data_IF_502228339036
#
_entry.id   IF_502228339036
#
_cell.length_a   1.000
_cell.length_b   1.000
_cell.length_c   1.000
_cell.angle_alpha   90.00
_cell.angle_beta   90.00
_cell.angle_gamma   90.00
#
_symmetry.space_group_name_H-M   'P 1'
#
loop_
_entity.id
_entity.type
_entity.pdbx_description
1 polymer ?
#
# COMPACT_ATOMS: atom_id res chain seq x y z
N UNK A 1 -14.81 -18.72 15.05
CA UNK A 1 -16.37 -18.43 14.30
C UNK A 1 -16.27 -17.35 13.23
N UNK A 2 -15.31 -16.32 13.34
CA UNK A 2 -15.54 -14.72 11.97
C UNK A 2 -14.71 -15.71 11.14
N UNK A 3 -13.79 -16.22 11.14
CA UNK A 3 -12.44 -16.71 10.15
C UNK A 3 -13.50 -18.24 9.11
N UNK A 4 -13.50 -18.99 9.59
CA UNK A 4 -14.64 -20.11 9.04
C UNK A 4 -15.71 -19.45 8.10
N UNK A 5 -16.53 -18.63 9.00
CA UNK A 5 -17.39 -17.91 7.83
C UNK A 5 -17.47 -17.13 7.06
N UNK A 6 -16.17 -16.23 7.48
CA UNK A 6 -15.57 -16.13 6.33
C UNK A 6 -15.19 -16.82 4.87
N UNK A 7 -14.61 -17.99 5.50
CA UNK A 7 -13.83 -18.54 3.92
C UNK A 7 -14.87 -19.38 3.35
N UNK A 8 -16.19 -19.76 4.09
CA UNK A 8 -17.61 -20.49 3.81
C UNK A 8 -18.06 -19.61 2.70
N UNK A 9 -18.14 -18.46 2.68
CA UNK A 9 -19.20 -17.42 2.37
C UNK A 9 -18.21 -17.22 1.42
N UNK A 10 -17.11 -17.18 0.61
CA UNK A 10 -16.34 -17.40 -0.41
C UNK A 10 -16.53 -17.97 -1.74
N UNK A 11 -17.15 -19.02 -1.44
CA UNK A 11 -17.56 -20.16 -2.45
C UNK A 11 -19.00 -20.03 -3.17
N UNK A 12 -19.82 -19.07 -3.10
CA UNK A 12 -20.43 -18.21 -3.42
C UNK A 12 -20.73 -16.96 -3.93
N UNK A 13 -20.48 -16.63 -5.09
CA UNK A 13 -20.83 -15.63 -6.36
C UNK A 13 -20.16 -15.76 -7.37
N UNK A 14 -19.28 -16.54 -8.16
CA UNK A 14 -19.29 -15.79 -9.37
C UNK A 14 -19.92 -16.09 -10.44
N UNK A 15 -20.86 -15.18 -10.90
CA UNK A 15 -21.66 -14.97 -11.73
C UNK A 15 -21.46 -13.92 -12.33
N UNK A 16 -21.09 -13.68 -13.39
CA UNK A 16 -21.30 -12.65 -14.86
C UNK A 16 -20.26 -12.11 -15.08
N UNK A 17 -18.70 -12.82 -15.69
CA UNK A 17 -18.31 -12.02 -16.59
C UNK A 17 -17.37 -12.85 -17.93
N UNK A 18 -17.87 -12.18 -18.93
CA UNK A 18 -17.92 -12.88 -20.27
C UNK A 18 -16.00 -13.44 -20.37
N UNK A 19 -15.08 -12.75 -19.61
CA UNK A 19 -13.44 -13.10 -19.07
C UNK A 19 -13.32 -14.26 -18.77
N UNK A 20 -13.98 -15.40 -17.85
CA UNK A 20 -14.04 -16.25 -16.56
C UNK A 20 -12.85 -17.29 -17.17
N UNK A 21 -12.01 -17.63 -18.30
CA UNK A 21 -11.00 -18.12 -19.02
C UNK A 21 -9.81 -17.97 -18.41
N UNK A 22 -8.73 -18.80 -18.05
CA UNK A 22 -7.90 -18.49 -17.61
C UNK A 22 -6.81 -17.28 -18.23
N UNK A 23 -6.65 -17.48 -19.51
CA UNK A 23 -6.63 -16.52 -20.21
C UNK A 23 -6.66 -14.97 -19.93
N UNK A 24 -8.06 -14.72 -19.72
CA UNK A 24 -8.85 -13.44 -19.55
C UNK A 24 -8.24 -13.69 -18.26
N UNK A 25 -8.45 -13.97 -17.27
CA UNK A 25 -7.77 -13.98 -15.70
C UNK A 25 -6.53 -13.24 -15.71
N UNK A 26 -5.54 -13.82 -16.55
CA UNK A 26 -3.75 -14.10 -16.90
C UNK A 26 -3.62 -12.16 -17.12
N UNK A 27 -4.14 -11.49 -18.51
CA UNK A 27 -4.10 -10.77 -18.68
C UNK A 27 -4.62 -9.65 -17.63
N UNK A 28 -5.92 -9.77 -17.43
CA UNK A 28 -6.12 -9.21 -16.49
C UNK A 28 -5.57 -8.61 -15.32
N UNK A 29 -4.63 -9.81 -14.67
CA UNK A 29 -4.03 -9.85 -13.57
C UNK A 29 -2.44 -8.80 -13.93
N UNK A 30 -1.99 -9.18 -15.30
CA UNK A 30 -0.98 -8.31 -16.20
C UNK A 30 -1.64 -6.94 -16.17
N UNK A 31 -2.34 -6.74 -16.40
CA UNK A 31 -2.70 -5.22 -16.64
C UNK A 31 -3.23 -4.46 -15.24
N UNK A 32 -3.49 -5.06 -13.90
CA UNK A 32 -3.04 -4.63 -12.64
C UNK A 32 -1.65 -4.55 -12.72
N UNK A 33 -0.91 -5.33 -12.69
CA UNK A 33 0.76 -4.98 -12.42
C UNK A 33 0.83 -3.94 -13.48
N UNK A 34 0.77 -4.02 -15.01
CA UNK A 34 1.43 -2.81 -15.86
C UNK A 34 0.90 -1.67 -15.39
N UNK A 35 -0.50 -1.19 -15.04
CA UNK A 35 -1.02 0.30 -14.44
C UNK A 35 -0.05 0.70 -13.05
N UNK A 36 0.54 -0.05 -12.50
CA UNK A 36 1.69 0.08 -11.27
C UNK A 36 3.13 -0.16 -11.98
N UNK A 37 3.63 -0.51 -13.17
CA UNK A 37 4.97 -0.01 -13.93
C UNK A 37 5.93 -1.65 -13.55
N UNK A 38 5.26 -3.08 -13.53
CA UNK A 38 6.30 -3.36 -13.37
C UNK A 38 5.35 -5.03 -14.08
N UNK A 39 6.11 -5.99 -13.91
CA UNK A 39 6.32 -6.78 -14.93
C UNK A 39 6.12 -8.17 -13.57
N UNK A 40 5.66 -9.35 -14.00
CA UNK A 40 5.38 -10.47 -12.53
C UNK A 40 6.25 -11.66 -13.01
N UNK A 41 7.28 -12.25 -11.86
CA UNK A 41 7.09 -13.73 -12.40
C UNK A 41 6.10 -14.75 -11.58
N UNK A 42 6.21 -16.24 -12.55
CA UNK A 42 5.10 -16.75 -12.15
C UNK A 42 4.73 -16.94 -10.92
N UNK A 43 5.33 -17.61 -9.90
CA UNK A 43 4.57 -17.21 -8.67
C UNK A 43 3.67 -16.33 -8.21
N UNK A 44 4.66 -14.99 -8.41
CA UNK A 44 3.55 -14.00 -8.11
C UNK A 44 2.19 -13.48 -8.81
N UNK A 45 2.23 -13.67 -10.31
CA UNK A 45 1.14 -14.22 -10.65
C UNK A 45 0.08 -14.66 -10.45
N UNK A 46 0.38 -16.33 -10.23
CA UNK A 46 -0.20 -17.30 -9.49
C UNK A 46 -1.09 -16.66 -8.11
N UNK A 47 -0.27 -16.25 -7.59
CA UNK A 47 -0.89 -15.66 -5.79
C UNK A 47 -1.77 -14.40 -6.11
N UNK A 48 -1.01 -13.74 -7.10
CA UNK A 48 -2.13 -12.53 -7.30
C UNK A 48 -3.35 -12.88 -8.73
N UNK A 49 -3.75 -13.51 -9.22
CA UNK A 49 -4.62 -14.04 -10.37
C UNK A 49 -6.12 -13.89 -9.75
N UNK A 50 -6.30 -13.13 -10.20
CA UNK A 50 -7.89 -12.71 -10.42
C UNK A 50 -8.60 -13.94 -10.48
N UNK A 51 -9.74 -13.84 -9.70
CA UNK A 51 -10.77 -14.51 -9.47
C UNK A 51 -10.43 -15.73 -8.76
N UNK A 52 -9.60 -15.71 -7.82
CA UNK A 52 -8.75 -16.92 -7.09
C UNK A 52 -7.66 -17.75 -7.70
N UNK A 53 -7.10 -18.62 -7.02
CA UNK A 53 -5.65 -19.55 -7.25
C UNK A 53 -6.37 -20.20 -8.29
N UNK A 54 -4.63 -20.49 -9.04
CA UNK A 54 -5.38 -22.07 -10.16
C UNK A 54 -3.82 -22.43 -9.89
N UNK A 55 -2.91 -23.68 -10.26
CA UNK A 55 -1.91 -24.19 -10.31
C UNK A 55 -1.26 -23.64 -10.86
N UNK A 56 0.20 -23.91 -10.66
CA UNK A 56 1.42 -22.89 -11.52
C UNK A 56 1.39 -23.56 -12.79
N UNK A 57 1.57 -24.81 -12.79
CA UNK A 57 1.85 -25.93 -14.03
C UNK A 57 0.68 -25.18 -14.79
N UNK A 58 -1.05 -25.29 -14.51
CA UNK A 58 -2.15 -24.70 -15.44
C UNK A 58 -1.58 -23.80 -16.19
N UNK A 59 -1.17 -22.26 -15.13
CA UNK A 59 -0.57 -21.02 -15.32
C UNK A 59 0.46 -21.19 -16.41
N UNK A 60 1.37 -21.68 -16.26
CA UNK A 60 2.05 -22.06 -17.41
C UNK A 60 2.28 -22.30 -18.41
N UNK A 61 1.08 -23.67 -18.51
CA UNK A 61 0.72 -24.19 -20.07
C UNK A 61 -0.45 -23.44 -20.81
N UNK A 62 -0.96 -21.98 -20.04
CA UNK A 62 -1.71 -21.48 -20.76
C UNK A 62 -0.70 -20.19 -21.17
N UNK A 63 0.52 -19.58 -20.95
CA UNK A 63 1.38 -18.66 -21.01
C UNK A 63 1.92 -18.78 -22.05
N UNK A 64 2.16 -20.03 -22.58
CA UNK A 64 2.72 -20.72 -23.59
C UNK A 64 2.03 -20.14 -24.86
N UNK A 65 0.81 -20.10 -25.05
CA UNK A 65 0.08 -20.23 -26.03
C UNK A 65 -0.49 -18.63 -26.43
N UNK A 66 -0.08 -17.66 -25.43
CA UNK A 66 -0.77 -16.64 -25.29
C UNK A 66 -0.50 -15.45 -26.39
N UNK A 67 -0.81 -14.62 -27.27
CA UNK A 67 -0.35 -14.20 -28.72
C UNK A 67 0.11 -12.65 -27.52
N UNK A 68 -0.96 -12.09 -26.76
CA UNK A 68 -0.88 -10.69 -25.85
C UNK A 68 0.30 -10.93 -24.64
N UNK A 69 1.41 -11.78 -24.46
CA UNK A 69 2.17 -11.39 -23.63
C UNK A 69 3.51 -11.24 -23.89
N UNK A 70 4.34 -10.96 -23.58
CA UNK A 70 5.93 -10.65 -24.00
C UNK A 70 5.86 -11.26 -21.96
N UNK A 71 7.29 -12.25 -22.70
CA UNK A 71 8.17 -12.81 -21.21
C UNK A 71 9.65 -12.77 -21.52
N UNK A 72 10.81 -12.66 -20.20
CA UNK A 72 12.06 -13.38 -20.61
C UNK A 72 12.34 -13.86 -19.35
N UNK A 73 13.14 -14.55 -19.26
CA UNK A 73 13.28 -15.21 -17.94
C UNK A 73 12.33 -15.82 -17.06
N UNK A 74 11.47 -16.26 -16.89
CA UNK A 74 10.51 -16.17 -16.19
C UNK A 74 9.41 -15.05 -16.13
N UNK A 75 9.95 -13.98 -16.40
CA UNK A 75 9.02 -12.95 -16.11
C UNK A 75 8.12 -12.64 -17.06
N UNK A 76 6.82 -11.96 -17.28
CA UNK A 76 5.85 -12.28 -18.12
C UNK A 76 4.87 -10.59 -17.70
N UNK A 77 5.25 -9.90 -19.09
CA UNK A 77 4.55 -8.64 -19.24
C UNK A 77 3.28 -8.46 -20.04
N UNK A 78 2.25 -7.21 -20.03
CA UNK A 78 2.10 -7.42 -21.77
C UNK A 78 2.61 -6.61 -22.72
N UNK A 79 2.62 -7.48 -23.64
CA UNK A 79 2.53 -6.68 -25.22
C UNK A 79 2.89 -5.47 -25.02
N UNK A 80 3.87 -4.93 -25.28
CA UNK A 80 3.96 -3.50 -25.57
C UNK A 80 4.66 -2.66 -23.87
N UNK A 81 4.65 -3.88 -23.05
CA UNK A 81 5.42 -3.24 -21.93
C UNK A 81 6.55 -4.03 -21.67
N UNK A 82 7.53 -4.07 -22.26
CA UNK A 82 8.99 -5.12 -22.40
C UNK A 82 10.19 -4.43 -21.37
N UNK A 83 9.54 -2.88 -21.81
CA UNK A 83 10.71 -2.24 -20.80
C UNK A 83 10.41 -2.27 -18.99
N UNK A 84 9.18 -2.96 -18.78
CA UNK A 84 9.66 -3.28 -17.26
C UNK A 84 9.88 -4.41 -16.81
N UNK A 85 10.56 -5.47 -17.77
CA UNK A 85 11.17 -6.82 -17.86
C UNK A 85 12.03 -6.89 -16.96
N UNK A 86 13.29 -5.62 -17.59
CA UNK A 86 14.85 -5.56 -17.12
C UNK A 86 14.61 -5.12 -15.76
N UNK A 87 13.76 -4.07 -15.49
CA UNK A 87 13.53 -3.94 -14.32
C UNK A 87 13.07 -4.42 -12.98
N UNK A 88 12.11 -5.33 -13.53
CA UNK A 88 11.61 -6.73 -12.14
C UNK A 88 12.59 -7.37 -12.32
N UNK A 89 13.18 -7.88 -13.26
CA UNK A 89 14.37 -8.73 -13.18
C UNK A 89 15.42 -8.27 -11.89
N UNK A 90 15.63 -7.28 -11.89
CA UNK A 90 16.77 -6.16 -11.30
C UNK A 90 16.02 -6.10 -10.10
N UNK A 91 15.22 -5.75 -10.05
CA UNK A 91 14.01 -6.18 -8.19
C UNK A 91 14.21 -7.29 -7.75
N UNK A 92 13.67 -8.43 -8.38
CA UNK A 92 13.66 -10.07 -7.91
C UNK A 92 15.08 -9.98 -7.60
N UNK A 93 16.13 -9.99 -7.51
CA UNK A 93 17.32 -10.22 -7.51
C UNK A 93 17.75 -9.97 -6.03
N UNK A 94 17.49 -8.51 -6.09
CA UNK A 94 18.19 -7.88 -4.78
C UNK A 94 16.89 -8.51 -3.21
N UNK A 95 15.77 -8.11 -3.83
CA UNK A 95 14.79 -8.58 -3.09
C UNK A 95 14.77 -9.35 -1.87
N UNK A 96 15.61 -10.40 -1.89
CA UNK A 96 15.80 -10.73 -0.59
C UNK A 96 17.11 -10.37 0.99
N UNK A 97 17.72 -9.65 -0.20
CA UNK A 97 18.59 -9.16 1.00
C UNK A 97 18.69 -7.94 1.69
N UNK A 98 17.31 -6.96 0.96
CA UNK A 98 17.40 -5.69 1.05
C UNK A 98 15.79 -5.67 2.51
N UNK A 99 15.21 -6.57 2.13
CA UNK A 99 13.49 -6.78 2.83
C UNK A 99 13.89 -6.99 3.94
N UNK A 100 14.33 -8.10 4.13
CA UNK A 100 14.88 -8.30 5.43
C UNK A 100 15.38 -7.21 6.75
N UNK A 101 16.11 -6.68 5.98
CA UNK A 101 17.24 -5.84 6.79
C UNK A 101 15.76 -4.66 7.06
N UNK A 102 15.14 -4.21 6.29
CA UNK A 102 14.39 -3.09 6.62
C UNK A 102 12.69 -3.29 6.76
N UNK A 103 12.10 -4.72 6.92
CA UNK A 103 11.44 -5.32 7.77
C UNK A 103 11.10 -5.00 9.02
N UNK A 104 12.41 -5.24 10.13
CA UNK A 104 12.43 -4.97 11.14
C UNK A 104 12.46 -3.39 11.63
N UNK A 105 12.98 -2.20 10.43
CA UNK A 105 12.71 -0.98 10.35
C UNK A 105 11.38 -0.85 10.28
N UNK A 106 10.48 -1.49 9.53
CA UNK A 106 9.10 -1.04 8.99
C UNK A 106 7.98 -1.52 10.50
N UNK A 107 8.34 -2.72 11.17
CA UNK A 107 7.99 -2.91 12.22
C UNK A 107 8.09 -2.06 13.51
N UNK A 108 9.19 -1.80 13.35
CA UNK A 108 10.08 -0.49 14.62
C UNK A 108 9.24 0.66 14.63
N UNK A 109 9.28 0.85 13.29
CA UNK A 109 8.85 2.67 13.23
C UNK A 109 7.20 2.53 13.16
N UNK A 110 6.77 1.38 12.81
CA UNK A 110 4.93 0.88 12.99
C UNK A 110 4.78 0.80 14.33
N UNK A 111 5.21 -0.03 15.31
CA UNK A 111 5.22 -0.20 16.60
C UNK A 111 4.96 1.02 17.62
N UNK A 112 6.51 2.31 17.16
CA UNK A 112 6.70 3.68 17.42
C UNK A 112 5.43 4.48 17.78
N UNK A 113 5.25 4.37 16.26
CA UNK A 113 4.10 5.54 15.35
C UNK A 113 2.80 4.90 16.22
N UNK A 114 1.94 3.84 16.09
CA UNK A 114 1.27 3.76 16.61
C UNK A 114 1.78 3.65 18.50
N UNK A 115 2.89 3.44 19.10
CA UNK A 115 2.83 4.01 20.58
C UNK A 115 2.70 5.26 21.03
N UNK A 116 2.79 6.08 20.26
CA UNK A 116 2.48 7.40 20.26
C UNK A 116 1.57 8.51 19.63
N UNK A 117 1.08 7.92 18.64
CA UNK A 117 -0.52 7.95 18.09
C UNK A 117 -1.24 7.20 18.43
N UNK A 118 -2.48 7.95 19.34
CA UNK A 118 -3.83 7.37 19.72
C UNK A 118 -4.51 6.77 18.92
N UNK A 119 -4.43 7.76 17.68
CA UNK A 119 -5.84 7.38 16.92
C UNK A 119 -5.60 6.47 15.66
N UNK A 120 -4.73 5.91 15.67
CA UNK A 120 -4.22 4.72 14.69
C UNK A 120 -4.51 3.41 14.95
N UNK A 121 -5.43 2.92 14.06
CA UNK A 121 -6.23 1.66 14.39
C UNK A 121 -5.43 0.58 13.48
N UNK A 122 -4.70 0.94 12.10
CA UNK A 122 -4.05 -0.46 11.63
C UNK A 122 -3.05 0.45 10.74
N UNK A 123 -1.83 -0.19 11.07
CA UNK A 123 -0.65 0.00 10.12
C UNK A 123 -0.08 -1.32 9.28
N UNK A 124 -0.37 -0.78 8.12
CA UNK A 124 0.23 -2.18 7.00
C UNK A 124 1.03 -1.64 5.93
N UNK A 125 1.80 -1.92 5.49
CA UNK A 125 3.11 -1.84 4.95
C UNK A 125 2.42 -1.73 3.06
N UNK A 126 3.01 -1.11 2.28
CA UNK A 126 3.00 -0.73 0.50
C UNK A 126 3.46 -1.23 -0.11
N UNK A 127 3.66 -0.88 -1.20
CA UNK A 127 4.35 -0.17 -2.14
C UNK A 127 5.29 -1.76 -2.71
N UNK A 128 6.53 -1.56 -2.85
CA UNK A 128 7.85 -2.51 -3.31
C UNK A 128 8.55 -3.33 -2.21
N UNK A 129 8.32 -3.11 -0.92
CA UNK A 129 8.52 -3.95 0.11
C UNK A 129 7.27 -5.22 0.60
N UNK A 130 5.85 -4.48 0.33
CA UNK A 130 4.78 -6.01 0.20
C UNK A 130 4.71 -6.26 -1.04
N UNK A 131 5.24 -5.77 -1.92
CA UNK A 131 5.26 -6.40 -3.53
C UNK A 131 6.34 -7.59 -3.80
N UNK A 132 7.31 -7.95 -2.98
CA UNK A 132 8.07 -8.63 -2.91
C UNK A 132 9.20 -8.21 -4.28
N UNK A 133 9.11 -7.26 -4.53
CA UNK A 133 10.42 -6.18 -5.08
C UNK A 133 11.28 -5.12 -4.91
N UNK A 134 11.53 -4.97 -3.66
CA UNK A 134 11.86 -4.31 -2.87
C UNK A 134 13.11 -3.94 -3.01
N UNK A 135 13.62 -2.85 -3.26
CA UNK A 135 15.23 -2.72 -4.09
C UNK A 135 15.81 -1.85 -2.60
N UNK A 136 17.44 -1.81 -2.45
CA UNK A 136 17.92 -0.90 -1.77
C UNK A 136 17.37 0.96 -1.26
N UNK A 137 17.50 1.50 -3.27
CA UNK A 137 16.70 2.56 -3.06
C UNK A 137 15.52 3.29 -2.74
N UNK A 138 14.59 1.82 -3.07
CA UNK A 138 13.25 1.92 -2.32
C UNK A 138 12.96 3.09 -0.86
N UNK A 139 12.06 3.33 -0.80
CA UNK A 139 10.83 3.74 0.16
C UNK A 139 10.21 3.06 0.90
N UNK A 140 9.87 2.75 2.57
CA UNK A 140 9.15 2.03 2.96
C UNK A 140 7.81 2.48 3.12
N UNK A 141 6.82 1.95 2.00
CA UNK A 141 5.41 3.32 1.97
C UNK A 141 4.57 2.40 3.11
N UNK A 142 3.70 3.19 4.09
CA UNK A 142 2.78 2.53 4.59
C UNK A 142 0.93 3.23 4.27
N UNK A 143 0.35 2.46 4.43
CA UNK A 143 -1.06 2.12 4.62
C UNK A 143 -1.35 2.48 5.77
N UNK A 144 -2.00 3.72 6.57
CA UNK A 144 -2.40 4.11 7.38
C UNK A 144 -4.28 4.10 7.66
N UNK A 145 -4.79 3.23 8.69
CA UNK A 145 -6.10 3.67 9.24
C UNK A 145 -6.06 4.12 10.34
N UNK A 146 -7.23 5.07 10.83
CA UNK A 146 -7.45 6.04 11.57
C UNK A 146 -8.19 6.17 12.15
N UNK A 147 -8.83 6.62 13.67
CA UNK A 147 -10.08 7.64 13.94
C UNK A 147 -10.57 8.46 13.09
N UNK A 148 -11.57 8.85 12.92
CA UNK A 148 -12.33 9.75 12.36
C UNK A 148 -12.10 11.41 13.11
N UNK A 149 -11.85 11.79 12.01
CA UNK A 149 -11.50 13.12 12.11
C UNK A 149 -9.69 13.32 12.94
N UNK A 150 -8.68 12.34 11.92
CA UNK A 150 -7.72 12.47 13.09
C UNK A 150 -6.55 12.33 11.70
N UNK A 151 -7.11 12.43 10.37
CA UNK A 151 -6.41 12.56 8.96
C UNK A 151 -4.83 13.07 9.61
N UNK A 152 -5.01 14.47 9.43
CA UNK A 152 -3.80 15.41 8.95
C UNK A 152 -2.78 15.47 10.58
N UNK A 153 -3.68 15.26 11.46
CA UNK A 153 -2.72 14.98 12.41
C UNK A 153 -2.51 13.71 13.30
N UNK A 154 -2.38 12.37 12.70
CA UNK A 154 -1.85 11.46 12.10
C UNK A 154 -0.53 11.63 10.99
N UNK A 155 -1.23 12.08 9.87
CA UNK A 155 -0.29 12.48 8.92
C UNK A 155 1.19 13.50 9.86
N UNK A 156 0.85 14.40 10.23
CA UNK A 156 1.95 15.05 10.71
C UNK A 156 2.67 14.50 11.64
N UNK A 157 2.18 13.38 12.27
CA UNK A 157 2.71 13.04 13.34
C UNK A 157 4.00 12.15 12.86
N UNK A 158 3.28 11.32 11.67
CA UNK A 158 4.23 10.36 11.09
C UNK A 158 5.16 10.73 10.34
N UNK A 159 4.89 11.94 9.84
CA UNK A 159 6.16 12.93 8.92
C UNK A 159 7.34 13.24 9.87
N UNK A 160 7.08 13.68 11.29
CA UNK A 160 7.93 14.24 12.17
C UNK A 160 8.76 12.73 12.81
N UNK A 161 7.77 11.61 12.96
CA UNK A 161 8.40 9.99 13.27
C UNK A 161 9.27 10.03 12.05
N UNK A 162 9.00 10.01 10.74
CA UNK A 162 9.70 9.86 9.64
C UNK A 162 10.85 10.43 9.60
N UNK A 163 11.00 11.99 9.65
CA UNK A 163 12.12 12.64 9.98
C UNK A 163 13.47 11.71 11.06
N UNK A 164 12.83 11.39 11.70
CA UNK A 164 13.82 10.77 12.84
C UNK A 164 14.43 9.44 12.60
N UNK A 165 13.85 8.79 11.45
CA UNK A 165 13.89 7.33 10.56
C UNK A 165 15.00 7.94 9.36
N UNK A 166 14.81 8.72 8.35
CA UNK A 166 15.85 9.83 7.34
C UNK A 166 16.76 9.94 8.08
N UNK A 167 17.04 10.60 9.32
CA UNK A 167 18.14 10.94 10.08
C UNK A 167 19.45 9.95 10.35
N UNK A 168 18.56 8.82 10.76
CA UNK A 168 19.24 7.92 11.20
C UNK A 168 20.20 6.90 10.16
N UNK A 169 19.08 6.94 9.09
CA UNK A 169 19.33 6.21 7.56
C UNK A 169 19.90 7.44 6.76
N UNK A 170 20.53 7.97 7.07
CA UNK A 170 20.58 9.30 5.94
C UNK A 170 21.40 8.85 5.04
N UNK A 171 22.46 7.64 5.09
CA UNK A 171 23.65 7.28 4.20
C UNK A 171 22.82 6.49 2.83
N UNK A 172 21.61 6.28 3.19
CA UNK A 172 20.95 5.21 1.92
C UNK A 172 20.82 5.47 1.16
N UNK A 173 21.47 5.07 -0.24
CA UNK A 173 20.94 5.27 -1.86
C UNK A 173 19.56 5.70 -1.83
N UNK A 174 19.22 6.62 -2.47
CA UNK A 174 17.61 7.17 -2.82
C UNK A 174 17.46 6.64 -4.44
N UNK A 175 16.48 6.74 -4.98
CA UNK A 175 15.91 7.10 -6.38
C UNK A 175 16.26 8.22 -6.68
N UNK A 176 16.64 8.97 -7.66
CA UNK A 176 16.69 10.39 -7.83
C UNK A 176 15.45 10.90 -7.99
N UNK A 177 14.32 10.76 -8.23
CA UNK A 177 13.00 10.98 -8.14
C UNK A 177 12.14 11.14 -6.69
N UNK A 178 12.87 9.90 -5.79
CA UNK A 178 13.08 10.15 -4.38
C UNK A 178 13.73 11.37 -3.43
N UNK A 179 14.40 12.03 -4.13
CA UNK A 179 15.60 12.84 -3.43
C UNK A 179 14.72 13.82 -3.00
N UNK A 180 14.67 14.36 -1.52
CA UNK A 180 14.82 16.06 -0.99
C UNK A 180 15.42 16.07 -0.72
N UNK A 181 15.88 17.95 -0.80
CA UNK A 181 16.71 18.72 -1.11
C UNK A 181 17.93 18.73 0.20
N UNK A 182 17.55 17.95 1.80
CA UNK A 182 18.34 17.93 2.76
C UNK A 182 18.20 16.22 3.57
N UNK A 183 17.18 15.34 3.69
CA UNK A 183 16.93 14.25 3.94
C UNK A 183 16.44 13.26 2.75
N UNK A 184 17.33 11.88 3.13
CA UNK A 184 16.58 10.82 2.39
C UNK A 184 15.32 10.52 2.81
N UNK A 185 14.00 10.11 1.64
CA UNK A 185 12.87 10.27 2.31
C UNK A 185 12.91 8.12 2.70
N UNK A 186 12.89 8.03 3.65
CA UNK A 186 13.23 6.21 3.90
C UNK A 186 11.72 5.73 4.55
N UNK A 187 11.15 6.88 4.77
CA UNK A 187 9.62 6.34 5.21
C UNK A 187 8.62 7.05 4.73
N UNK A 188 7.34 6.75 3.76
CA UNK A 188 6.55 7.50 2.97
C UNK A 188 4.78 7.12 3.54
N UNK A 189 4.50 7.77 3.85
CA UNK A 189 3.00 7.38 4.75
C UNK A 189 1.93 7.78 3.07
N UNK A 190 1.68 6.66 2.21
CA UNK A 190 1.48 6.57 1.19
C UNK A 190 -0.29 7.45 1.39
N UNK A 191 -1.18 6.28 1.82
CA UNK A 191 -2.53 6.91 2.11
C UNK A 191 -2.69 6.56 3.34
N UNK A 192 -3.35 7.94 4.04
CA UNK A 192 -4.60 7.40 5.10
C UNK A 192 -6.02 7.31 5.00
N UNK A 193 -6.41 6.71 5.49
CA UNK A 193 -7.66 6.27 5.58
C UNK A 193 -8.46 6.26 6.94
N UNK A 194 -9.70 6.95 6.88
CA UNK A 194 -10.62 6.96 8.11
C UNK A 194 -11.16 5.92 8.21
N UNK A 195 -12.03 5.77 9.77
CA UNK A 195 -13.25 4.91 9.36
C UNK A 195 -13.76 4.79 8.18
N UNK A 196 -14.94 5.78 7.67
CA UNK A 196 -15.54 6.17 6.70
C UNK A 196 -14.89 6.16 5.69
N UNK A 197 -14.13 5.96 5.26
CA UNK A 197 -12.80 5.84 4.02
C UNK A 197 -12.96 4.27 3.47
N UNK A 198 -13.56 3.37 4.68
CA UNK A 198 -13.03 1.88 4.71
C UNK A 198 -13.93 0.93 5.37
N UNK A 199 -15.47 1.14 5.54
CA UNK A 199 -16.13 0.60 6.68
C UNK A 199 -17.52 1.35 5.74
N UNK A 200 -17.92 0.75 4.81
CA UNK A 200 -17.32 0.33 3.62
C UNK A 200 -15.80 1.33 2.48
N UNK A 201 -15.31 1.15 1.44
CA UNK A 201 -14.49 1.71 1.07
C UNK A 201 -15.54 2.27 0.25
N UNK A 202 -14.96 3.65 0.06
CA UNK A 202 -15.71 4.98 -0.97
C UNK A 202 -15.40 4.31 -2.62
N UNK A 203 -14.04 3.97 -2.74
CA UNK A 203 -14.05 3.49 -3.74
C UNK A 203 -13.90 1.79 -4.32
N UNK A 204 -14.39 1.25 -4.40
CA UNK A 204 -14.40 -0.13 -5.16
C UNK A 204 -14.31 -0.73 -6.38
N UNK A 205 -13.00 -0.54 -6.69
CA UNK A 205 -12.43 -1.56 -7.87
C UNK A 205 -11.90 -2.48 -7.75
N UNK A 206 -11.36 -2.56 -9.27
CA UNK A 206 -10.07 -4.18 -9.12
C UNK A 206 -8.81 -3.07 -8.36
N UNK A 207 -8.83 -2.61 -8.90
CA UNK A 207 -7.32 -1.60 -8.98
C UNK A 207 -7.25 -1.46 -7.44
N UNK A 208 -7.70 -1.41 -6.32
CA UNK A 208 -8.07 -1.16 -4.98
C UNK A 208 -8.03 -2.54 -4.33
N UNK A 209 -8.70 -3.17 -4.91
CA UNK A 209 -8.86 -4.70 -4.58
C UNK A 209 -7.26 -5.23 -4.42
N UNK A 210 -6.39 -5.28 -5.87
CA UNK A 210 -5.32 -5.34 -6.14
C UNK A 210 -4.25 -4.78 -5.04
N UNK A 211 -4.71 -3.31 -4.57
CA UNK A 211 -3.82 -2.81 -3.38
C UNK A 211 -3.58 -3.03 -2.51
N UNK A 212 -5.50 -3.84 -1.93
CA UNK A 212 -4.98 -4.33 -0.92
C UNK A 212 -5.04 -5.77 -0.90
N UNK A 213 -4.97 -6.70 -1.61
CA UNK A 213 -4.37 -8.11 -1.41
C UNK A 213 -3.01 -8.26 -1.55
N UNK A 214 -2.14 -7.26 -2.02
CA UNK A 214 -0.80 -7.30 -1.83
C UNK A 214 -0.19 -6.59 -0.42
N UNK A 215 -0.75 -5.65 0.44
CA UNK A 215 -0.52 -4.79 1.61
C UNK A 215 -0.49 -5.84 2.81
N UNK A 216 0.46 -5.99 3.48
CA UNK A 216 1.10 -6.49 4.54
C UNK A 216 0.35 -5.65 5.80
N UNK A 217 -0.61 -6.15 6.52
CA UNK A 217 -0.85 -5.54 7.79
C UNK A 217 0.20 -5.19 8.75
N UNK A 218 1.39 -4.89 9.18
CA UNK A 218 1.92 -5.04 10.52
C UNK A 218 1.60 -5.33 11.69
N UNK A 219 0.48 -4.03 12.06
CA UNK A 219 -0.32 -3.98 13.43
C UNK A 219 -1.53 -3.35 13.19
N UNK A 220 -2.74 -3.82 14.01
CA UNK A 220 -3.88 -3.45 14.02
C UNK A 220 -4.32 -4.50 13.13
N UNK A 221 -4.53 -5.51 13.58
CA UNK A 221 -4.65 -6.93 12.75
C UNK A 221 -6.51 -7.07 12.90
N UNK A 222 -6.69 -6.76 13.90
CA UNK A 222 -8.04 -6.90 14.35
C UNK A 222 -8.91 -6.05 13.51
N UNK A 223 -8.74 -5.08 13.55
CA UNK A 223 -9.32 -3.97 12.91
C UNK A 223 -9.28 -4.11 11.26
N UNK A 224 -7.89 -4.30 11.08
CA UNK A 224 -7.87 -4.77 9.39
C UNK A 224 -9.01 -5.95 9.19
N UNK A 225 -8.89 -6.88 9.46
CA UNK A 225 -10.31 -8.17 9.48
C UNK A 225 -11.43 -7.64 9.78
N UNK A 226 -11.75 -6.67 10.43
CA UNK A 226 -13.02 -5.48 10.28
C UNK A 226 -13.25 -5.33 8.92
N UNK A 227 -12.40 -4.28 8.32
CA UNK A 227 -12.44 -3.68 6.82
C UNK A 227 -12.86 -4.63 6.05
N UNK A 228 -11.75 -5.68 6.08
CA UNK A 228 -12.01 -6.93 4.98
C UNK A 228 -13.62 -7.73 5.39
N UNK A 229 -14.00 -7.36 6.41
CA UNK A 229 -15.49 -7.87 6.87
C UNK A 229 -16.38 -7.04 6.20
N UNK A 230 -16.33 -5.55 6.27
CA UNK A 230 -17.17 -4.77 5.41
C UNK A 230 -17.17 -4.61 4.11
N UNK A 231 -16.12 -5.44 3.55
CA UNK A 231 -15.49 -5.01 1.90
C UNK A 231 -15.95 -6.13 1.54
N UNK A 232 -17.02 -7.35 1.21
CA UNK A 232 -17.22 -8.46 0.79
C UNK A 232 -16.77 -8.60 -0.83
N UNK A 233 -17.20 -7.03 -1.16
CA UNK A 233 -16.60 -6.30 -2.77
C UNK A 233 -15.69 -7.67 -3.24
N UNK A 234 -14.59 -7.49 -2.59
CA UNK A 234 -13.07 -7.71 -2.63
C UNK A 234 -12.56 -9.32 -2.84
N UNK A 235 -14.09 -10.17 -2.66
CA UNK A 235 -13.95 -11.41 -2.71
C UNK A 235 -14.18 -11.47 -4.36
N UNK A 236 -14.77 -10.89 -4.87
CA UNK A 236 -15.29 -11.03 -6.45
C UNK A 236 -13.88 -10.58 -7.78
N UNK A 237 -13.14 -10.29 -6.79
CA UNK A 237 -11.88 -10.19 -7.68
C UNK A 237 -10.82 -11.58 -7.27
N UNK A 238 -10.72 -10.86 -5.40
CA UNK A 238 -9.37 -12.00 -4.82
C UNK A 238 -10.15 -11.98 -4.04
N UNK A 239 -11.05 -13.67 -4.16
CA UNK A 239 -11.04 -14.46 -2.68
C UNK A 239 -9.97 -14.71 -1.53
N UNK A 240 -8.76 -14.95 -2.04
CA UNK A 240 -7.76 -14.88 -1.44
C UNK A 240 -6.88 -14.35 -0.53
N UNK A 241 -7.85 -12.96 -0.76
CA UNK A 241 -7.28 -11.73 0.11
C UNK A 241 -8.03 -12.10 1.20
N UNK A 242 -8.60 -12.84 2.17
CA UNK A 242 -9.56 -13.00 3.47
C UNK A 242 -8.66 -14.08 4.12
N UNK A 243 -7.58 -14.49 3.72
CA UNK A 243 -6.60 -15.92 3.75
C UNK A 243 -5.66 -15.36 4.78
N UNK A 244 -5.78 -14.44 5.97
CA UNK A 244 -4.86 -14.01 6.60
C UNK A 244 -4.52 -14.92 8.02
N UNK A 245 -3.21 -15.19 8.52
CA UNK A 245 -2.90 -15.70 9.89
C UNK A 245 -3.33 -14.32 10.91
N UNK A 246 -4.49 -14.55 11.61
CA UNK A 246 -4.39 -14.00 13.03
C UNK A 246 -2.83 -13.90 13.79
N UNK A 247 -1.79 -13.09 13.48
CA UNK A 247 -0.94 -12.63 14.92
C UNK A 247 -0.66 -11.43 14.73
N UNK A 248 -1.56 -10.74 16.35
CA UNK A 248 -1.13 -9.55 16.46
C UNK A 248 -0.17 -9.21 17.94
N UNK A 249 0.21 -8.85 18.08
CA UNK A 249 1.11 -8.07 19.38
C UNK A 249 0.67 -6.68 19.98
N UNK A 250 0.08 -6.78 21.19
CA UNK A 250 -0.65 -5.74 21.37
C UNK A 250 0.96 -4.61 22.19
N UNK A 251 0.26 -3.17 21.36
CA UNK A 251 1.04 -1.84 21.55
C UNK A 251 0.75 -1.22 23.28
N UNK A 252 1.78 -1.32 23.58
CA UNK A 252 1.46 -0.51 25.25
C UNK A 252 1.26 1.34 24.60
N UNK A 253 1.14 1.83 24.71
CA UNK A 253 0.91 3.59 24.60
C UNK A 253 1.60 4.45 25.33
N UNK A 254 2.57 5.25 25.13
CA UNK A 254 3.12 5.81 25.58
C UNK A 254 2.98 7.01 26.41
N UNK A 255 3.13 7.55 27.71
CA UNK A 255 2.77 8.80 28.14
C UNK A 255 2.26 9.87 27.19
N UNK A 256 3.54 10.31 25.93
CA UNK A 256 2.94 11.23 25.22
C UNK A 256 1.39 10.65 24.37
N UNK A 257 1.33 9.92 23.97
CA UNK A 257 0.58 9.07 23.04
C UNK A 257 -1.10 9.16 24.23
N UNK A 258 -1.31 8.61 25.44
CA UNK A 258 -1.90 8.75 26.44
C UNK A 258 -2.93 9.83 26.65
N UNK A 259 -1.32 11.46 26.75
CA UNK A 259 -1.87 12.45 26.97
C UNK A 259 -2.54 13.29 25.98
N UNK A 260 -2.17 13.14 24.17
CA UNK A 260 -2.73 12.91 23.01
C UNK A 260 -3.96 12.82 22.88
N UNK A 261 -4.36 11.83 22.78
CA UNK A 261 -5.10 11.25 23.39
C UNK A 261 -6.52 12.31 24.30
N UNK A 262 -6.03 11.91 25.60
CA UNK A 262 -6.85 13.43 26.21
C UNK A 262 -7.50 14.55 26.07
N UNK A 263 -6.37 15.13 25.41
CA UNK A 263 -6.35 16.40 24.85
C UNK A 263 -7.26 16.52 23.55
N UNK A 264 -7.02 15.22 22.74
CA UNK A 264 -8.12 15.01 22.05
C UNK A 264 -9.59 14.58 22.58
N UNK A 265 -9.76 14.36 23.52
CA UNK A 265 -10.98 13.81 24.15
C UNK A 265 -12.24 15.17 23.61
N UNK A 266 -11.72 16.37 24.19
CA UNK A 266 -12.50 17.50 23.53
C UNK A 266 -12.55 17.65 21.92
N UNK A 267 -13.73 18.22 22.06
CA UNK A 267 -14.26 17.88 20.49
C UNK A 267 -13.41 19.45 19.87
N UNK A 268 -13.27 20.36 20.47
CA UNK A 268 -12.82 21.52 20.24
C UNK A 268 -11.94 21.54 20.15
N UNK A 269 -10.71 20.82 20.85
CA UNK A 269 -9.16 20.89 20.54
C UNK A 269 -9.05 19.90 19.28
N UNK A 270 -9.98 18.70 19.60
CA UNK A 270 -9.58 18.27 18.34
C UNK A 270 -9.72 18.45 17.05
N UNK A 271 -10.76 19.42 16.91
CA UNK A 271 -11.43 20.05 15.38
C UNK A 271 -9.99 21.03 15.13
N UNK A 272 -9.61 21.65 16.04
CA UNK A 272 -8.97 22.90 15.99
C UNK A 272 -7.40 22.25 15.45
N UNK A 273 -7.08 21.23 16.21
CA UNK A 273 -5.91 20.44 16.47
C UNK A 273 -5.70 19.97 14.47
N UNK A 274 -6.67 19.19 14.12
CA UNK A 274 -6.89 18.76 13.04
C UNK A 274 -6.57 19.43 12.10
N UNK A 275 -7.38 21.28 11.79
CA UNK A 275 -6.88 22.55 11.55
C UNK A 275 -5.79 22.65 10.95
N UNK A 276 -4.97 22.79 12.42
CA UNK A 276 -3.46 23.40 11.98
C UNK A 276 -2.76 22.16 11.27
N UNK A 277 -2.78 21.13 11.89
CA UNK A 277 -2.43 19.63 10.96
C UNK A 277 -1.99 19.68 9.92
N UNK A 278 -3.68 20.01 9.01
CA UNK A 278 -3.97 20.18 7.73
C UNK A 278 -3.17 21.38 7.13
N UNK A 279 -2.95 22.82 7.62
CA UNK A 279 -2.29 23.58 7.33
C UNK A 279 -0.88 23.60 7.25
N UNK A 280 -0.39 23.14 8.46
CA UNK A 280 1.29 22.70 8.43
C UNK A 280 1.60 21.64 7.12
N UNK A 281 0.69 20.56 7.17
CA UNK A 281 1.18 19.58 6.47
C UNK A 281 0.90 20.05 4.90
N UNK A 282 0.28 20.69 4.84
CA UNK A 282 -0.04 21.27 3.17
C UNK A 282 1.09 22.41 2.77
N UNK A 283 1.52 23.01 3.60
CA UNK A 283 2.59 24.01 3.73
C UNK A 283 3.83 23.15 3.49
N UNK A 284 3.96 22.56 4.43
CA UNK A 284 5.08 20.98 4.20
C UNK A 284 5.01 20.74 2.62
N UNK A 285 4.06 19.85 2.10
CA UNK A 285 3.33 19.44 0.88
C UNK A 285 3.84 20.26 -0.31
N UNK A 286 3.52 21.88 -0.21
CA UNK A 286 3.55 22.37 -1.17
C UNK A 286 5.14 22.92 -1.11
N UNK A 287 6.20 23.33 -0.29
CA UNK A 287 7.54 23.25 -0.17
C UNK A 287 8.14 22.13 -1.23
N UNK A 288 7.69 21.19 -1.10
CA UNK A 288 8.32 19.87 -1.49
C UNK A 288 7.68 19.74 -3.38
N UNK A 289 7.09 20.09 -3.42
CA UNK A 289 6.55 20.71 -4.41
C UNK A 289 7.20 21.93 -5.59
N UNK A 290 7.44 22.60 -4.72
CA UNK A 290 7.89 23.92 -5.50
C UNK A 290 9.71 23.55 -5.22
N UNK A 291 10.35 22.64 -3.94
CA UNK A 291 11.60 22.13 -4.36
C UNK A 291 11.94 20.96 -5.64
N UNK A 292 10.89 20.22 -6.49
CA UNK A 292 10.28 19.85 -7.39
C UNK A 292 10.24 19.89 -8.54
N UNK A 293 10.29 21.75 -8.36
CA UNK A 293 9.33 22.41 -9.61
C UNK A 293 10.07 22.20 -10.91
N UNK A 294 11.45 21.93 -11.38
CA UNK A 294 12.00 21.81 -12.30
C UNK A 294 12.56 20.39 -12.55
N UNK A 295 11.79 19.76 -12.23
CA UNK A 295 12.09 17.75 -12.20
C UNK A 295 10.88 17.21 -12.96
N UNK A 296 10.65 17.64 -14.42
CA UNK A 296 9.41 16.81 -14.84
C UNK A 296 9.11 15.40 -14.62
N UNK A 297 9.63 14.44 -14.24
CA UNK A 297 9.42 12.98 -13.90
C UNK A 297 8.80 12.86 -12.37
N UNK A 298 9.52 14.08 -11.37
CA UNK A 298 8.76 14.00 -9.93
C UNK A 298 7.71 14.50 -9.97
N UNK A 299 6.92 15.33 -11.18
CA UNK A 299 6.09 16.31 -11.36
C UNK A 299 4.74 15.37 -11.78
N UNK A 300 5.23 14.74 -12.77
CA UNK A 300 4.71 13.63 -13.39
C UNK A 300 4.08 12.64 -12.63
N UNK A 301 4.98 11.82 -11.64
CA UNK A 301 4.83 11.26 -10.43
C UNK A 301 3.67 11.31 -9.62
N UNK A 302 3.66 12.38 -9.39
CA UNK A 302 3.31 13.00 -8.31
C UNK A 302 1.28 13.21 -8.96
N UNK A 303 1.45 13.49 -10.17
CA UNK A 303 -0.05 13.43 -10.42
C UNK A 303 -0.35 12.35 -11.08
N UNK A 304 0.57 11.32 -11.44
CA UNK A 304 -0.29 9.93 -11.33
C UNK A 304 -0.45 9.29 -10.03
N UNK A 305 0.14 9.75 -8.86
CA UNK A 305 -0.18 8.79 -7.94
C UNK A 305 -1.36 9.75 -6.94
N UNK A 306 -1.49 11.09 -7.45
CA UNK A 306 -2.48 11.89 -6.73
C UNK A 306 -3.73 11.04 -7.77
N UNK A 307 -3.51 10.87 -8.73
CA UNK A 307 -4.82 10.34 -9.50
C UNK A 307 -5.06 9.01 -9.23
N UNK A 308 -4.31 7.83 -9.07
CA UNK A 308 -4.39 6.51 -8.43
C UNK A 308 -4.72 6.35 -7.10
N UNK A 309 -4.77 7.73 -6.37
CA UNK A 309 -5.16 7.47 -4.72
C UNK A 309 -6.60 8.16 -4.78
N UNK A 310 -7.03 8.62 -5.68
CA UNK A 310 -8.49 8.96 -5.50
C UNK A 310 -9.44 8.06 -5.18
N UNK A 311 -9.93 8.69 -3.81
CA UNK A 311 -10.81 9.81 -3.50
C UNK A 311 -9.76 10.35 -2.27
N UNK A 312 -8.92 9.30 -1.93
CA UNK A 312 -8.40 9.70 -0.77
C UNK A 312 -6.94 10.32 -0.34
N UNK A 313 -6.85 10.91 -1.53
CA UNK A 313 -5.63 11.70 -1.95
C UNK A 313 -5.51 12.87 -0.67
N UNK A 314 -4.80 13.35 -0.03
CA UNK A 314 -3.95 13.38 1.38
C UNK A 314 -4.87 15.37 1.07
N UNK A 315 -4.56 15.92 0.05
CA UNK A 315 -4.91 17.20 -0.35
C UNK A 315 -5.60 17.00 -1.59
N UNK A 316 -6.67 16.03 -2.24
CA UNK A 316 -6.98 15.87 -3.40
C UNK A 316 -8.19 17.05 -3.88
N UNK A 317 -8.48 18.02 -2.60
CA UNK A 317 -9.49 19.11 -3.07
C UNK A 317 -8.73 20.16 -2.49
N UNK A 318 -7.44 20.60 -3.00
CA UNK A 318 -6.63 21.56 -3.26
C UNK A 318 -5.69 21.24 -4.93
N UNK A 319 -5.99 20.46 -5.25
CA UNK A 319 -5.18 19.94 -6.55
C UNK A 319 -5.26 19.59 -7.19
#
# INVERSE_FOLDING_TARGET
MALSSLMAMAGETIAGNKDNNLAGRILRTLHLADRRGYAMCLPHLVKNLVYGEVTEEAVRKELQTMPGISHSDGIYCLKGSEHTLAKTRKRLACNGKYVKMYEEVARRFASEYASICPFVRCIAVAGSMASEGFSEDDDIDFNIFVERGCKYTVYLLGILLSIKYSLRYRRKPLAACAATPFLPKLICINVIWEDEDVLPYKRQDEYLAYELLRQKPVLGLKFYLEVLSKNKWLGTYFPQIYRLDPSETGIKKTLAGRLLRLFYSNKAVSHLGERMCREISYLLWRFVQFSRRNNPEAIERVRWVTAMQMPYALFGDRV
#
